data_IF_644836960829
#
_entry.id   IF_644836960829
#
_cell.length_a   1.000
_cell.length_b   1.000
_cell.length_c   1.000
_cell.angle_alpha   90.00
_cell.angle_beta   90.00
_cell.angle_gamma   90.00
#
_symmetry.space_group_name_H-M   'P 1'
#
loop_
_entity.id
_entity.type
_entity.pdbx_description
1 polymer ?
#
# COMPACT_ATOMS: atom_id res chain seq x y z
N UNK A 1 -18.03 -3.50 16.11
CA UNK A 1 -17.27 -2.02 16.05
C UNK A 1 -15.87 -2.27 16.33
N UNK A 2 -15.11 -2.53 14.80
CA UNK A 2 -13.87 -3.29 14.83
C UNK A 2 -12.94 -1.39 15.33
N UNK A 3 -12.07 -1.75 16.38
CA UNK A 3 -10.94 -0.69 17.03
C UNK A 3 -10.02 -0.44 15.76
N UNK A 4 -10.39 0.41 15.71
CA UNK A 4 -8.94 1.56 14.81
C UNK A 4 -7.58 1.02 15.31
N UNK A 5 -7.19 0.12 14.68
CA UNK A 5 -5.45 0.04 15.46
C UNK A 5 -4.89 0.77 14.25
N UNK A 6 -4.61 2.60 15.10
CA UNK A 6 -3.90 3.75 14.51
C UNK A 6 -2.55 2.61 13.65
N UNK A 7 -2.84 2.23 12.42
CA UNK A 7 -1.59 1.78 11.86
C UNK A 7 -1.00 2.35 11.29
N UNK A 8 -1.48 3.83 10.95
CA UNK A 8 -0.60 4.99 10.99
C UNK A 8 0.02 6.58 11.88
N UNK A 9 0.36 6.79 11.82
CA UNK A 9 1.53 6.82 10.68
C UNK A 9 2.51 5.83 9.83
N UNK A 10 2.91 5.83 9.44
CA UNK A 10 4.07 4.88 8.78
C UNK A 10 4.92 5.58 7.90
N UNK A 11 6.21 5.09 8.38
CA UNK A 11 7.57 5.34 6.74
C UNK A 11 7.71 4.59 6.15
N UNK A 12 7.99 4.62 4.74
CA UNK A 12 8.59 3.28 4.35
C UNK A 12 8.74 4.10 3.14
N UNK A 13 10.26 3.55 2.16
CA UNK A 13 10.85 4.21 1.12
C UNK A 13 11.09 5.32 1.29
N UNK A 14 11.56 6.26 2.35
CA UNK A 14 11.42 7.73 2.54
C UNK A 14 10.11 8.71 2.40
N UNK A 15 9.25 7.77 2.05
CA UNK A 15 7.37 8.45 2.16
C UNK A 15 7.05 8.48 3.94
N UNK A 16 6.56 9.43 4.30
CA UNK A 16 5.57 9.47 5.42
C UNK A 16 4.10 9.05 5.08
N UNK A 17 3.34 8.03 5.25
CA UNK A 17 2.10 7.64 5.36
C UNK A 17 1.50 7.99 6.10
N UNK A 18 0.37 9.00 6.27
CA UNK A 18 0.12 9.44 7.36
C UNK A 18 -1.64 8.82 7.58
N UNK A 19 -1.99 8.16 6.72
CA UNK A 19 -2.90 7.50 6.48
C UNK A 19 -2.98 6.12 5.47
N UNK A 20 -3.49 5.01 5.33
CA UNK A 20 -4.47 3.89 4.59
C UNK A 20 -4.70 4.86 3.09
N UNK A 21 -5.59 5.69 3.42
CA UNK A 21 -5.86 6.38 1.87
C UNK A 21 -4.50 7.16 0.86
N UNK A 22 -3.81 8.03 2.21
CA UNK A 22 -2.46 8.11 1.35
C UNK A 22 -1.21 6.67 0.83
N UNK A 23 -1.27 5.57 1.95
CA UNK A 23 -0.83 4.37 1.19
C UNK A 23 -1.42 3.92 -0.33
N UNK A 24 -2.79 3.68 -0.57
CA UNK A 24 -3.48 3.05 -1.07
C UNK A 24 -3.10 4.13 -2.90
N UNK A 25 -3.59 5.51 -2.44
CA UNK A 25 -3.37 6.45 -3.64
C UNK A 25 -1.40 6.08 -4.17
N UNK A 26 -0.66 6.41 -3.70
CA UNK A 26 1.27 6.04 -3.67
C UNK A 26 0.86 5.01 -4.38
N UNK A 27 0.25 3.46 -4.11
CA UNK A 27 0.14 2.49 -4.57
C UNK A 27 -0.44 2.59 -6.08
N UNK A 28 -0.85 3.47 -5.75
CA UNK A 28 -2.29 3.61 -7.02
C UNK A 28 -1.37 4.55 -8.74
N UNK A 29 -0.94 5.54 -8.24
CA UNK A 29 -0.15 5.79 -8.81
C UNK A 29 1.39 5.28 -9.60
N UNK A 30 2.05 4.26 -8.26
CA UNK A 30 3.08 3.58 -9.04
C UNK A 30 2.61 2.52 -9.70
N UNK A 31 1.24 1.72 -9.67
CA UNK A 31 1.08 1.35 -10.48
C UNK A 31 0.36 1.55 -12.00
N UNK A 32 0.29 2.97 -11.68
CA UNK A 32 -0.67 3.69 -13.24
C UNK A 32 1.20 4.14 -13.76
N UNK A 33 2.52 4.31 -13.16
CA UNK A 33 3.08 4.30 -14.04
C UNK A 33 3.15 3.23 -15.51
N UNK A 34 4.31 4.17 -16.23
CA UNK A 34 4.55 3.56 -17.63
C UNK A 34 5.44 2.76 -17.75
N UNK A 35 6.32 1.97 -16.36
CA UNK A 35 7.50 1.27 -16.50
C UNK A 35 7.25 0.06 -15.51
N UNK A 36 7.93 -0.49 -15.44
CA UNK A 36 7.68 -2.03 -15.12
C UNK A 36 8.34 -1.84 -13.63
N UNK A 37 9.39 -0.65 -13.29
CA UNK A 37 9.88 -0.25 -12.38
C UNK A 37 9.01 0.61 -11.33
N UNK A 38 8.03 0.91 -12.01
CA UNK A 38 6.87 1.63 -11.30
C UNK A 38 5.96 0.17 -10.82
N UNK A 39 5.50 -0.75 -11.96
CA UNK A 39 5.12 -1.50 -10.69
C UNK A 39 5.53 -2.73 -9.95
N UNK A 40 6.97 -2.81 -10.01
CA UNK A 40 7.70 -3.51 -8.76
C UNK A 40 7.79 -3.05 -7.88
N UNK A 41 7.92 -1.51 -7.46
CA UNK A 41 7.75 -0.36 -6.68
C UNK A 41 6.65 -0.74 -6.18
N UNK A 42 5.42 -0.83 -6.74
CA UNK A 42 3.96 -0.65 -5.95
C UNK A 42 3.40 -2.20 -5.10
N UNK A 43 4.45 -3.03 -5.86
CA UNK A 43 4.24 -4.49 -5.58
C UNK A 43 4.84 -4.40 -4.41
N UNK A 44 6.66 -3.88 -4.09
CA UNK A 44 7.00 -4.25 -3.18
C UNK A 44 6.24 -3.13 -2.18
N UNK A 45 5.95 -1.91 -2.21
CA UNK A 45 5.23 -0.97 -1.26
C UNK A 45 3.94 -2.13 -0.81
N UNK A 46 3.12 -2.44 -1.48
CA UNK A 46 2.11 -3.31 -0.93
C UNK A 46 2.19 -4.36 0.10
N UNK A 47 3.48 -5.66 -0.55
CA UNK A 47 4.18 -6.26 0.21
C UNK A 47 4.78 -5.60 2.06
N UNK A 48 5.33 -5.02 1.69
CA UNK A 48 6.17 -4.20 3.02
C UNK A 48 4.81 -4.12 3.98
N UNK A 49 3.94 -3.25 3.62
CA UNK A 49 2.65 -2.66 4.05
C UNK A 49 1.77 -4.22 4.73
N UNK A 50 1.45 -5.52 4.05
CA UNK A 50 1.71 -6.14 4.57
C UNK A 50 2.08 -6.84 6.00
N UNK A 51 3.68 -7.26 5.35
CA UNK A 51 4.81 -7.29 6.17
C UNK A 51 4.74 -6.70 8.01
N UNK A 52 4.61 -5.67 7.68
CA UNK A 52 4.39 -3.94 8.82
C UNK A 52 2.94 -4.69 9.24
N UNK A 53 1.92 -5.44 9.20
CA UNK A 53 0.39 -5.44 9.75
C UNK A 53 -0.13 -3.88 9.63
N UNK A 54 0.36 -3.46 8.06
CA UNK A 54 -0.53 -1.94 8.12
C UNK A 54 -1.29 -2.21 7.15
N UNK A 55 -1.68 -3.25 6.53
CA UNK A 55 -2.69 -3.87 5.60
C UNK A 55 -2.88 -5.21 6.27
N UNK A 56 -4.22 -5.47 6.43
CA UNK A 56 -4.80 -7.05 6.25
C UNK A 56 -4.89 -7.59 5.04
N UNK A 57 -5.07 -8.74 5.38
CA UNK A 57 -5.04 -9.56 3.79
C UNK A 57 -5.57 -9.60 3.04
N UNK A 58 -7.27 -9.46 3.50
CA UNK A 58 -8.07 -8.81 2.84
C UNK A 58 -7.94 -7.56 1.90
N UNK A 59 -7.37 -6.29 2.67
CA UNK A 59 -6.98 -4.76 2.12
C UNK A 59 -6.06 -5.02 0.98
N UNK A 60 -5.00 -5.80 1.46
CA UNK A 60 -4.19 -6.08 0.54
C UNK A 60 -4.83 -6.75 -0.65
N UNK A 61 -5.42 -8.47 -0.93
CA UNK A 61 -6.75 -8.69 -1.80
C UNK A 61 -6.73 -7.77 -2.66
N UNK A 62 -7.72 -6.85 -1.79
CA UNK A 62 -9.01 -5.60 -2.36
C UNK A 62 -8.10 -4.82 -3.42
N UNK A 63 -6.76 -4.22 -2.75
CA UNK A 63 -5.55 -3.21 -3.65
C UNK A 63 -5.10 -4.08 -4.30
N UNK A 64 -4.78 -5.47 -4.74
CA UNK A 64 -4.13 -6.18 -5.56
C UNK A 64 -5.07 -6.53 -6.65
N UNK A 65 -5.88 -6.54 -6.43
CA UNK A 65 -7.16 -6.99 -7.48
C UNK A 65 -7.49 -5.78 -7.74
N UNK A 66 -8.05 -4.29 -7.46
CA UNK A 66 -8.13 -3.11 -7.83
C UNK A 66 -7.33 -2.69 -9.17
N UNK A 67 -6.05 -3.17 -8.89
CA UNK A 67 -4.68 -2.40 -9.54
C UNK A 67 -4.43 -3.09 -10.41
N UNK A 68 -4.81 -4.53 -10.46
CA UNK A 68 -4.03 -5.12 -11.27
C UNK A 68 -2.39 -5.88 -11.50
N UNK A 69 -2.29 -5.68 -10.03
CA UNK A 69 -0.78 -6.16 -10.03
C UNK A 69 -0.33 -7.70 -9.78
#
# INVERSE_FOLDING_TARGET
MSAGQQKFPWKAHGINFTSRVHLEQTVEKLAAGQTAAHVDAAQTLLRDAIHHNKLSADQYTEIKGRLHL
#
